data_IF_972399537949
#
_entry.id   IF_972399537949
#
_cell.length_a   1.000
_cell.length_b   1.000
_cell.length_c   1.000
_cell.angle_alpha   90.00
_cell.angle_beta   90.00
_cell.angle_gamma   90.00
#
_symmetry.space_group_name_H-M   'P 1'
#
loop_
_entity.id
_entity.type
_entity.pdbx_description
1 polymer ?
#
# COMPACT_ATOMS: atom_id res chain seq x y z
N UNK A 1 -15.19 -11.47 13.99
CA UNK A 1 -15.96 -10.35 12.92
C UNK A 1 -17.51 -11.43 12.82
N UNK A 2 -18.16 -10.75 13.36
CA UNK A 2 -19.73 -10.98 12.98
C UNK A 2 -19.95 -10.60 11.47
N UNK A 3 -20.39 -11.42 10.25
CA UNK A 3 -20.59 -11.48 9.24
C UNK A 3 -22.47 -10.57 8.99
N UNK A 4 -22.91 -10.19 10.07
CA UNK A 4 -24.19 -9.64 10.20
C UNK A 4 -24.07 -8.63 10.60
N UNK A 5 -23.07 -8.08 11.18
CA UNK A 5 -22.52 -7.10 11.36
C UNK A 5 -21.41 -5.91 10.43
N UNK A 6 -21.29 -6.45 9.20
CA UNK A 6 -20.30 -5.79 8.25
C UNK A 6 -21.50 -4.97 7.36
N UNK A 7 -21.33 -3.73 7.48
CA UNK A 7 -21.42 -2.72 6.26
C UNK A 7 -20.60 -2.75 5.29
N UNK A 8 -21.27 -3.59 4.21
CA UNK A 8 -20.60 -3.76 3.14
C UNK A 8 -20.44 -2.87 1.88
N UNK A 9 -19.52 -1.72 2.45
CA UNK A 9 -19.34 -0.16 1.92
C UNK A 9 -18.17 -0.65 0.65
N UNK A 10 -18.15 -0.57 -0.59
CA UNK A 10 -17.59 -0.86 -1.92
C UNK A 10 -17.01 1.22 -2.25
N UNK A 11 -16.33 1.54 -2.16
CA UNK A 11 -15.68 2.81 -2.44
C UNK A 11 -14.53 2.81 -3.94
N UNK A 12 -15.01 3.95 -4.53
CA UNK A 12 -15.18 3.99 -6.08
C UNK A 12 -14.26 5.07 -6.34
N UNK A 13 -13.27 5.62 -5.67
CA UNK A 13 -12.04 6.92 -5.75
C UNK A 13 -12.18 7.06 -7.37
N UNK A 14 -12.32 8.30 -7.23
CA UNK A 14 -11.49 8.79 -8.97
C UNK A 14 -10.07 8.61 -8.88
N UNK A 15 -9.54 8.22 -10.03
CA UNK A 15 -8.15 7.94 -10.85
C UNK A 15 -7.90 9.11 -10.00
N UNK A 16 -6.24 8.63 -9.27
CA UNK A 16 -5.44 9.75 -9.17
C UNK A 16 -4.95 9.75 -10.33
N UNK A 17 -4.00 11.48 -9.68
CA UNK A 17 -2.92 11.94 -11.03
C UNK A 17 -2.22 10.81 -11.30
N UNK A 18 -1.73 11.12 -12.59
CA UNK A 18 -0.42 10.36 -13.24
C UNK A 18 0.75 10.40 -12.23
N UNK A 19 1.22 9.49 -11.99
CA UNK A 19 2.10 8.81 -10.78
C UNK A 19 1.97 9.08 -9.75
N UNK A 20 0.70 8.87 -9.08
CA UNK A 20 0.33 8.76 -7.78
C UNK A 20 -0.74 7.47 -7.63
N UNK A 21 -0.67 7.15 -6.46
CA UNK A 21 -1.43 5.94 -5.92
C UNK A 21 -2.27 6.22 -4.70
N UNK A 22 -3.00 5.32 -4.23
CA UNK A 22 -3.85 5.42 -2.86
C UNK A 22 -3.47 4.68 -2.16
N UNK A 23 -3.10 5.67 -0.95
CA UNK A 23 -2.47 4.61 -0.07
C UNK A 23 -3.49 4.68 1.47
N UNK A 24 -3.40 3.47 1.91
CA UNK A 24 -4.07 2.94 3.24
C UNK A 24 -2.84 2.49 3.99
N UNK A 25 -3.12 2.67 5.23
CA UNK A 25 -1.84 2.34 6.16
C UNK A 25 -2.16 2.83 7.63
N UNK A 26 -1.89 1.89 8.64
CA UNK A 26 -1.87 2.07 9.99
C UNK A 26 -1.15 2.39 10.99
N UNK A 27 0.11 2.96 9.98
CA UNK A 27 1.25 3.50 10.73
C UNK A 27 0.93 4.57 10.67
N UNK A 28 0.26 5.19 11.64
CA UNK A 28 -0.26 6.51 12.21
C UNK A 28 0.28 6.75 13.78
N UNK A 29 0.81 5.39 14.45
CA UNK A 29 1.18 5.90 15.50
C UNK A 29 1.04 4.84 16.49
N UNK A 30 1.49 4.81 17.72
CA UNK A 30 2.01 3.66 18.85
C UNK A 30 0.86 2.78 19.52
N UNK A 31 -0.48 3.41 18.70
CA UNK A 31 -1.76 2.70 19.81
C UNK A 31 -1.66 1.17 19.90
N UNK A 32 -2.35 0.78 21.08
CA UNK A 32 -2.87 -0.33 21.74
C UNK A 32 -4.02 -0.75 21.93
N UNK A 33 -4.86 -1.22 21.08
CA UNK A 33 -4.75 -1.69 19.82
C UNK A 33 -4.06 -1.01 19.01
N UNK A 34 -3.51 -0.94 18.04
CA UNK A 34 -3.50 -0.71 16.64
C UNK A 34 -4.84 0.30 16.67
N UNK A 35 -4.90 1.31 16.11
CA UNK A 35 -6.23 2.07 15.00
C UNK A 35 -6.26 1.80 13.90
N UNK A 36 -7.50 1.41 13.53
CA UNK A 36 -7.90 0.75 12.07
C UNK A 36 -7.49 2.38 11.66
N UNK A 37 -7.28 2.05 10.49
CA UNK A 37 -7.36 3.11 9.17
C UNK A 37 -8.49 4.06 9.25
N UNK A 38 -8.52 5.51 9.28
CA UNK A 38 -10.01 5.89 8.72
C UNK A 38 -9.48 7.37 7.89
N UNK A 39 -10.56 7.60 7.61
CA UNK A 39 -10.37 8.78 6.54
C UNK A 39 -10.21 8.72 4.70
N UNK A 40 -9.83 9.50 4.43
CA UNK A 40 -9.41 9.69 3.41
C UNK A 40 -8.10 8.89 2.84
N UNK A 41 -7.91 7.45 1.80
CA UNK A 41 -6.72 7.33 1.53
C UNK A 41 -5.86 8.45 1.33
N UNK A 42 -4.26 8.31 1.56
CA UNK A 42 -3.48 9.16 1.04
C UNK A 42 -2.97 9.16 -0.52
N UNK A 43 -2.49 10.34 -0.75
CA UNK A 43 -1.84 10.28 -2.63
C UNK A 43 -0.38 9.88 -1.93
N UNK A 44 -0.09 8.94 -2.53
CA UNK A 44 1.27 7.96 -2.45
C UNK A 44 2.07 8.39 -3.90
N UNK A 45 2.91 9.06 -3.83
CA UNK A 45 3.97 9.14 -5.20
C UNK A 45 4.31 7.91 -5.68
N UNK A 46 4.03 7.44 -7.04
CA UNK A 46 4.68 6.50 -7.36
C UNK A 46 5.85 6.98 -8.63
N UNK A 47 7.15 6.81 -8.38
CA UNK A 47 7.94 7.83 -9.24
C UNK A 47 8.79 6.62 -9.98
N UNK A 48 8.77 6.91 -10.78
CA UNK A 48 10.14 5.78 -11.44
C UNK A 48 9.70 4.44 -11.70
N UNK A 49 10.66 3.33 -11.76
CA UNK A 49 10.70 2.05 -11.77
C UNK A 49 9.58 1.66 -10.80
N UNK A 50 9.19 0.19 -10.84
CA UNK A 50 8.74 -0.65 -9.81
C UNK A 50 10.02 -0.93 -8.69
N UNK A 51 11.09 -0.87 -8.55
CA UNK A 51 12.21 -0.76 -7.49
C UNK A 51 12.71 0.28 -6.96
N UNK A 52 12.13 1.53 -7.63
CA UNK A 52 12.12 2.73 -7.31
C UNK A 52 10.81 2.79 -6.45
N UNK A 53 9.80 2.62 -6.31
CA UNK A 53 8.83 2.64 -5.77
C UNK A 53 9.25 1.62 -4.27
N UNK A 54 9.43 0.51 -4.58
CA UNK A 54 9.39 -0.35 -3.25
C UNK A 54 10.71 -0.15 -2.37
N UNK A 55 12.05 0.83 -3.11
CA UNK A 55 12.63 1.06 -2.56
C UNK A 55 12.41 2.15 -1.43
N UNK A 56 11.54 3.29 -2.00
CA UNK A 56 11.17 4.35 -1.10
C UNK A 56 10.01 4.28 0.11
N UNK A 57 9.04 3.09 -0.42
CA UNK A 57 8.37 2.98 0.58
C UNK A 57 9.20 1.12 1.50
N UNK A 58 10.03 1.20 1.49
CA UNK A 58 10.57 0.00 2.23
C UNK A 58 11.36 0.66 3.15
N UNK A 59 12.05 2.03 2.69
CA UNK A 59 13.12 2.52 3.08
C UNK A 59 12.00 3.51 4.74
N UNK A 60 10.74 3.72 4.19
CA UNK A 60 9.52 4.94 5.00
C UNK A 60 9.09 3.88 6.05
N UNK A 61 9.21 2.59 5.98
CA UNK A 61 8.69 2.12 7.00
C UNK A 61 9.76 1.94 8.30
N UNK A 62 9.35 1.59 9.61
CA UNK A 62 9.77 1.36 10.66
C UNK A 62 10.70 0.49 10.61
N UNK A 63 12.06 0.46 10.57
CA UNK A 63 12.89 -0.92 10.66
C UNK A 63 12.65 -1.87 11.51
N UNK A 64 12.35 -1.72 12.69
CA UNK A 64 11.66 -2.73 13.45
C UNK A 64 10.81 -3.58 13.36
N UNK A 65 9.77 -2.92 12.96
CA UNK A 65 8.29 -3.62 12.44
C UNK A 65 8.06 -4.30 11.06
N UNK A 66 9.00 -3.41 10.05
CA UNK A 66 9.30 -4.12 8.94
C UNK A 66 9.23 -5.66 8.21
N UNK A 67 8.32 -6.52 7.91
CA UNK A 67 8.53 -7.74 7.14
C UNK A 67 9.04 -7.60 6.20
N UNK A 68 7.94 -7.59 5.31
CA UNK A 68 8.03 -7.58 3.97
C UNK A 68 7.11 -6.48 2.99
N UNK A 69 7.66 -6.53 2.14
CA UNK A 69 6.79 -5.51 0.63
C UNK A 69 6.82 -6.39 -0.43
N UNK A 70 5.80 -6.08 -1.39
CA UNK A 70 5.54 -6.07 -2.33
C UNK A 70 5.20 -5.07 -2.95
N UNK A 71 5.69 -5.16 -4.49
CA UNK A 71 5.45 -4.04 -5.90
C UNK A 71 4.56 -5.19 -7.06
N UNK A 72 3.77 -5.05 -7.20
CA UNK A 72 3.31 -5.78 -8.26
C UNK A 72 2.73 -4.88 -9.41
N UNK A 73 3.49 -4.78 -10.79
CA UNK A 73 3.52 -3.61 -11.79
C UNK A 73 2.72 -4.76 -12.89
N UNK A 74 1.68 -3.88 -14.02
CA UNK A 74 0.85 -4.25 -14.64
C UNK A 74 1.67 -3.37 -16.11
N UNK A 75 1.23 -3.96 -16.99
CA UNK A 75 2.07 -2.93 -17.91
C UNK A 75 0.45 -2.60 -19.11
N UNK A 76 0.20 -1.20 -19.49
CA UNK A 76 -1.32 -0.63 -19.93
C UNK A 76 -0.98 -1.74 -21.09
N UNK A 77 -0.34 -1.97 -22.04
CA UNK A 77 0.27 -1.93 -23.08
C UNK A 77 -0.58 -3.48 -23.73
N UNK A 78 0.01 -4.69 -23.13
CA UNK A 78 -0.15 -6.44 -22.93
C UNK A 78 -0.41 -6.81 -21.71
N UNK A 79 -0.97 -6.14 -20.54
CA UNK A 79 -0.79 -6.90 -19.14
C UNK A 79 -0.34 -7.87 -18.97
N UNK A 80 1.17 -7.37 -18.95
CA UNK A 80 2.58 -8.20 -18.70
C UNK A 80 2.70 -7.89 -16.66
N UNK A 81 2.42 -8.61 -16.33
CA UNK A 81 2.85 -8.10 -14.62
C UNK A 81 4.15 -8.93 -14.52
N UNK A 82 4.69 -7.93 -13.42
CA UNK A 82 6.03 -8.54 -12.78
C UNK A 82 5.78 -8.05 -11.51
N UNK A 83 6.02 -9.02 -10.24
CA UNK A 83 6.41 -8.94 -8.83
C UNK A 83 7.73 -8.43 -8.17
N UNK A 84 7.68 -7.57 -7.66
CA UNK A 84 9.23 -7.64 -6.61
C UNK A 84 8.56 -7.84 -5.23
N UNK A 85 9.68 -8.52 -4.29
CA UNK A 85 9.41 -8.89 -3.27
C UNK A 85 10.71 -8.64 -2.58
N UNK A 86 10.40 -7.75 -1.14
CA UNK A 86 11.36 -7.95 -0.09
C UNK A 86 10.92 -8.55 0.86
N UNK A 87 11.58 -9.42 1.23
CA UNK A 87 11.36 -10.01 2.91
C UNK A 87 12.55 -9.84 3.54
N UNK A 88 12.52 -9.09 4.65
CA UNK A 88 13.50 -9.29 5.89
C UNK A 88 14.38 -10.56 6.30
N UNK A 89 13.80 -11.76 5.92
CA UNK A 89 13.75 -13.01 6.32
C UNK A 89 14.05 -14.07 5.93
N UNK A 90 14.02 -13.51 4.07
CA UNK A 90 14.54 -13.92 2.70
C UNK A 90 15.88 -14.27 2.74
#
# INVERSE_FOLDING_TARGET
ANPALTDRFIYYPASPPRGYGFGLTTYRGDGNPLPGFSGDPLFLPCTGRAEDVLNAYWGALNTENRVSIAVKQIALQDGACSVLVRNRFA
#
